data_IF_402354957474
#
_entry.id   IF_402354957474
#
_cell.length_a   1.000
_cell.length_b   1.000
_cell.length_c   1.000
_cell.angle_alpha   90.00
_cell.angle_beta   90.00
_cell.angle_gamma   90.00
#
_symmetry.space_group_name_H-M   'P 1'
#
loop_
_entity.id
_entity.type
_entity.pdbx_description
1 polymer ?
#
# COMPACT_ATOMS: atom_id res chain seq x y z
N UNK A 1 6.42 -5.89 -8.52
CA UNK A 1 7.33 -4.56 -8.34
C UNK A 1 8.42 -4.59 -7.53
N UNK A 2 9.60 -3.60 -7.27
CA UNK A 2 10.58 -3.87 -6.30
C UNK A 2 10.51 -2.15 -5.70
N UNK A 3 10.77 -2.19 -4.59
CA UNK A 3 10.74 -1.19 -4.01
C UNK A 3 12.34 -0.36 -3.38
N UNK A 4 12.32 0.98 -3.62
CA UNK A 4 13.70 1.44 -3.13
C UNK A 4 13.42 1.41 -1.48
N UNK A 5 15.09 0.79 -0.82
CA UNK A 5 15.52 0.65 0.47
C UNK A 5 15.82 2.08 0.46
N UNK A 6 14.97 2.97 0.91
CA UNK A 6 15.20 4.78 1.24
C UNK A 6 16.60 5.07 2.51
N UNK A 7 16.19 4.09 3.06
CA UNK A 7 17.14 3.82 4.75
C UNK A 7 17.11 2.59 5.34
N UNK A 8 18.48 2.59 6.01
CA UNK A 8 18.59 1.42 7.10
C UNK A 8 18.52 1.76 8.63
N UNK A 9 18.21 1.50 9.34
CA UNK A 9 18.08 1.96 10.90
C UNK A 9 19.32 1.09 11.39
N UNK A 10 20.44 1.80 11.84
CA UNK A 10 21.30 1.51 12.51
C UNK A 10 20.88 0.49 13.63
N UNK A 11 21.46 -0.60 14.03
CA UNK A 11 22.11 -1.53 14.82
C UNK A 11 20.16 -2.46 14.62
N UNK A 12 19.73 -2.60 13.48
CA UNK A 12 18.79 -3.31 12.68
C UNK A 12 19.22 -5.18 12.21
N UNK A 13 17.84 -5.84 11.52
CA UNK A 13 18.81 -6.84 11.05
C UNK A 13 19.29 -6.48 9.70
N UNK A 14 19.21 -5.48 9.22
CA UNK A 14 19.10 -4.84 8.02
C UNK A 14 20.98 -4.56 7.59
N UNK A 15 20.98 -3.96 9.01
CA UNK A 15 22.63 -3.15 8.96
C UNK A 15 23.32 -4.41 9.17
N UNK A 16 22.90 -5.34 9.95
CA UNK A 16 23.62 -6.47 10.15
C UNK A 16 24.43 -7.63 9.36
N UNK A 17 23.03 -7.42 7.84
CA UNK A 17 23.25 -8.10 7.09
C UNK A 17 24.01 -7.99 6.06
N UNK A 18 24.71 -6.41 6.18
CA UNK A 18 24.78 -5.65 5.03
C UNK A 18 24.35 -5.28 3.70
N UNK A 19 22.61 -4.96 4.22
CA UNK A 19 22.03 -4.18 3.58
C UNK A 19 21.86 -2.72 3.67
N UNK A 20 22.44 -2.23 2.19
CA UNK A 20 22.28 -0.69 2.08
C UNK A 20 21.10 0.06 1.82
N UNK A 21 21.03 1.44 2.23
CA UNK A 21 20.34 2.26 1.39
C UNK A 21 20.53 2.74 -0.20
N UNK A 22 19.50 2.78 -1.06
CA UNK A 22 19.63 2.81 -2.23
C UNK A 22 19.68 1.56 -3.25
N UNK A 23 19.70 0.61 -2.20
CA UNK A 23 19.83 -0.96 -2.92
C UNK A 23 17.52 -1.10 -3.04
N UNK A 24 17.29 -1.96 -3.68
CA UNK A 24 16.41 -2.41 -3.81
C UNK A 24 15.71 -3.57 -3.57
N UNK A 25 14.75 -3.76 -2.90
CA UNK A 25 14.19 -4.67 -2.33
C UNK A 25 13.09 -5.85 -3.80
N UNK A 26 13.30 -6.72 -3.98
CA UNK A 26 12.80 -7.71 -5.34
C UNK A 26 11.35 -8.62 -4.58
N UNK A 27 11.58 -9.13 -3.66
CA UNK A 27 11.21 -10.46 -2.52
C UNK A 27 11.37 -10.60 -1.72
N UNK A 28 10.78 -11.32 -0.97
CA UNK A 28 10.72 -11.64 0.54
C UNK A 28 10.14 -13.06 0.37
N UNK A 29 11.25 -14.03 0.78
CA UNK A 29 10.83 -15.58 0.49
C UNK A 29 9.80 -15.81 -0.98
N UNK A 30 10.77 -15.71 -2.00
CA UNK A 30 10.41 -15.70 -3.57
C UNK A 30 9.10 -14.76 -3.99
N UNK A 31 7.95 -14.17 -2.64
CA UNK A 31 6.87 -13.48 -2.96
C UNK A 31 7.19 -11.67 -3.35
N UNK A 32 7.10 -11.00 -4.35
CA UNK A 32 7.65 -10.20 -4.61
C UNK A 32 7.29 -8.71 -3.32
N UNK A 33 7.92 -7.86 -3.58
CA UNK A 33 7.17 -6.63 -2.22
C UNK A 33 7.00 -5.28 -3.00
N UNK A 34 5.83 -5.43 -3.11
CA UNK A 34 5.27 -4.13 -4.20
C UNK A 34 5.09 -2.48 -2.82
N UNK A 35 4.83 -2.78 -1.67
CA UNK A 35 4.86 -1.92 -1.01
C UNK A 35 5.08 -2.09 0.56
N UNK A 36 5.28 -1.07 1.92
CA UNK A 36 5.40 -1.53 3.18
C UNK A 36 4.39 -2.21 3.71
N UNK A 37 3.33 -2.94 3.49
CA UNK A 37 2.84 -3.61 4.02
C UNK A 37 3.07 -5.21 3.70
N UNK A 38 3.13 -5.46 2.28
CA UNK A 38 3.86 -6.84 1.78
C UNK A 38 4.90 -7.42 2.36
N UNK A 39 5.78 -5.64 2.76
CA UNK A 39 7.53 -5.93 3.72
C UNK A 39 6.99 -6.24 4.79
N UNK A 40 6.10 -6.10 5.41
CA UNK A 40 5.59 -5.95 6.91
C UNK A 40 5.42 -7.54 6.23
N UNK A 41 4.38 -7.60 5.90
CA UNK A 41 3.11 -8.84 6.21
C UNK A 41 4.49 -10.43 5.88
N UNK A 42 4.97 -10.31 5.17
CA UNK A 42 6.23 -11.46 4.73
C UNK A 42 7.27 -11.39 5.29
N UNK A 43 7.87 -10.59 6.12
CA UNK A 43 9.01 -10.59 6.89
C UNK A 43 8.47 -10.53 8.42
N UNK A 44 7.12 -10.99 8.65
CA UNK A 44 6.26 -11.55 10.32
C UNK A 44 6.84 -12.92 10.37
N UNK A 45 7.20 -13.77 9.72
CA UNK A 45 7.73 -14.86 10.09
C UNK A 45 9.36 -14.68 10.67
N UNK A 46 9.74 -15.76 11.62
CA UNK A 46 11.40 -15.99 12.49
C UNK A 46 12.09 -15.92 11.35
N UNK A 47 12.05 -16.50 10.06
CA UNK A 47 13.40 -17.05 9.65
C UNK A 47 12.81 -16.66 7.65
N UNK A 48 13.53 -15.60 6.83
CA UNK A 48 13.09 -15.33 5.58
C UNK A 48 14.49 -14.57 5.12
N UNK A 49 14.19 -15.04 3.62
CA UNK A 49 15.25 -14.63 2.71
C UNK A 49 14.91 -13.62 1.60
N UNK A 50 15.58 -12.65 1.96
CA UNK A 50 15.52 -11.65 0.98
C UNK A 50 16.11 -11.02 0.09
N UNK A 51 15.31 -11.06 -1.34
CA UNK A 51 15.89 -10.85 -2.45
C UNK A 51 16.61 -9.10 -2.90
N UNK A 52 17.71 -8.83 -2.85
CA UNK A 52 17.93 -7.53 -2.65
C UNK A 52 19.31 -6.98 -4.18
N UNK A 53 18.58 -6.18 -4.85
CA UNK A 53 19.60 -5.77 -5.98
C UNK A 53 20.32 -4.90 -5.56
N UNK A 54 21.45 -4.79 -5.86
CA UNK A 54 22.07 -3.22 -5.60
C UNK A 54 22.19 -2.39 -7.07
N UNK A 55 22.91 -1.23 -6.92
CA UNK A 55 23.17 0.00 -7.62
C UNK A 55 23.46 -0.27 -8.95
N UNK A 56 24.18 -1.26 -9.21
CA UNK A 56 24.59 -1.76 -10.21
C UNK A 56 24.13 -3.10 -11.07
N UNK A 57 22.90 -3.00 -10.58
CA UNK A 57 21.78 -4.59 -11.04
C UNK A 57 22.04 -5.84 -10.58
N UNK A 58 22.91 -6.01 -9.88
CA UNK A 58 23.84 -7.05 -9.09
C UNK A 58 22.43 -8.14 -8.32
N UNK A 59 22.04 -8.83 -8.23
CA UNK A 59 20.91 -9.88 -7.54
C UNK A 59 21.79 -10.12 -6.85
N UNK A 60 21.29 -10.28 -4.76
CA UNK A 60 21.52 -11.42 -3.91
C UNK A 60 20.50 -11.48 -3.15
N UNK A 61 20.86 -12.53 -2.48
CA UNK A 61 19.82 -13.74 -1.02
C UNK A 61 20.23 -13.53 -0.19
N UNK A 62 19.79 -12.88 1.00
CA UNK A 62 20.01 -12.69 2.19
C UNK A 62 19.46 -13.13 3.22
N UNK A 63 19.32 -14.48 3.77
CA UNK A 63 18.66 -15.16 4.74
C UNK A 63 19.00 -14.62 6.20
N UNK A 64 17.66 -14.01 6.66
CA UNK A 64 17.49 -13.67 7.94
C UNK A 64 17.08 -14.19 8.79
N UNK A 65 17.45 -14.69 10.19
CA UNK A 65 17.10 -14.91 11.27
C UNK A 65 16.59 -14.23 12.27
N UNK A 66 15.18 -13.97 13.01
CA UNK A 66 14.43 -12.81 13.43
C UNK A 66 15.37 -13.50 14.99
N UNK A 67 16.17 -12.39 16.08
CA UNK A 67 16.11 -12.60 17.35
C UNK A 67 15.12 -12.02 17.84
N UNK A 68 15.09 -12.72 19.30
CA UNK A 68 14.18 -11.46 20.69
C UNK A 68 14.49 -10.15 20.85
N UNK A 69 13.84 -9.05 20.37
CA UNK A 69 13.79 -8.03 20.31
C UNK A 69 14.74 -7.35 19.42
N UNK A 70 14.94 -7.52 18.22
CA UNK A 70 15.44 -7.63 16.87
C UNK A 70 14.20 -6.65 15.73
N UNK A 71 14.75 -5.84 15.19
CA UNK A 71 13.57 -5.45 14.20
C UNK A 71 14.14 -5.21 12.87
N UNK A 72 13.58 -5.66 11.28
CA UNK A 72 14.33 -5.70 10.34
C UNK A 72 15.21 -4.26 9.74
N UNK A 73 14.57 -2.97 10.52
CA UNK A 73 15.26 -1.93 10.11
C UNK A 73 15.32 -1.50 8.40
N UNK A 74 14.77 -1.89 7.56
CA UNK A 74 14.71 -1.30 6.22
C UNK A 74 13.39 -0.33 6.46
N UNK A 75 13.72 1.33 5.96
CA UNK A 75 12.63 1.92 5.73
C UNK A 75 12.67 2.06 4.00
N UNK A 76 11.44 1.49 3.57
CA UNK A 76 11.18 1.89 2.09
C UNK A 76 10.89 2.95 1.70
N UNK A 77 10.72 2.89 0.23
CA UNK A 77 10.22 4.60 0.01
C UNK A 77 9.08 5.28 0.33
N UNK A 78 8.63 6.09 0.47
CA UNK A 78 7.32 6.76 0.75
C UNK A 78 6.57 5.95 -0.18
N UNK A 79 5.66 5.64 0.73
CA UNK A 79 4.08 5.11 -0.30
C UNK A 79 3.74 6.12 -0.95
N UNK A 80 3.58 5.62 -2.11
CA UNK A 80 2.40 6.86 -3.19
C UNK A 80 0.89 5.82 -3.14
N UNK A 81 0.27 7.15 -2.13
CA UNK A 81 -1.24 6.74 -2.55
C UNK A 81 -1.88 6.48 -3.66
N UNK A 82 -2.51 5.66 -3.43
CA UNK A 82 -3.79 5.49 -4.60
C UNK A 82 -4.71 6.63 -4.85
N UNK A 83 -4.85 7.23 -5.38
CA UNK A 83 -5.94 8.63 -5.85
C UNK A 83 -7.60 8.17 -6.26
N UNK A 84 -7.99 8.99 -5.67
CA UNK A 84 -9.41 8.63 -5.74
C UNK A 84 -10.03 9.00 -7.41
N UNK A 85 -10.76 7.72 -8.37
CA UNK A 85 -11.42 7.95 -9.47
C UNK A 85 -12.30 8.34 -9.45
N UNK A 86 -13.00 8.90 -8.51
CA UNK A 86 -14.66 9.67 -8.58
C UNK A 86 -14.62 10.76 -9.03
N UNK A 87 -15.56 11.02 -9.77
CA UNK A 87 -16.32 12.48 -9.96
C UNK A 87 -17.70 12.66 -9.40
N UNK A 88 -17.41 12.35 -8.15
CA UNK A 88 -18.51 12.55 -7.33
C UNK A 88 -19.33 14.34 -7.32
N UNK A 89 -21.15 14.28 -7.93
CA UNK A 89 -20.99 15.50 -7.80
C UNK A 89 -21.47 16.50 -6.69
N UNK A 90 -20.86 15.73 -5.08
CA UNK A 90 -20.69 15.82 -4.17
C UNK A 90 -19.73 16.16 -3.41
N UNK A 91 -18.19 15.55 -4.25
CA UNK A 91 -17.21 15.59 -3.99
C UNK A 91 -16.84 17.05 -3.13
N UNK A 92 -16.56 17.08 -2.26
CA UNK A 92 -15.83 18.42 -0.92
C UNK A 92 -14.35 19.01 -1.78
N UNK A 93 -13.61 17.97 -2.11
CA UNK A 93 -12.17 18.36 -2.68
C UNK A 93 -12.38 19.13 -3.80
N UNK A 94 -13.40 18.68 -4.65
CA UNK A 94 -13.70 19.59 -5.82
C UNK A 94 -14.42 20.92 -5.61
N UNK A 95 -14.97 21.30 -4.39
CA UNK A 95 -15.47 22.69 -4.16
C UNK A 95 -14.50 23.89 -3.62
N UNK A 96 -13.46 23.41 -3.18
CA UNK A 96 -12.44 23.80 -2.31
C UNK A 96 -12.05 24.68 -3.85
N UNK A 97 -11.42 26.24 -2.36
CA UNK A 97 -11.27 27.44 -3.33
C UNK A 97 -10.00 26.99 -4.15
N UNK A 98 -9.52 27.94 -5.55
CA UNK A 98 -7.63 27.52 -5.53
C UNK A 98 -6.77 28.03 -4.61
N UNK A 99 -5.61 28.01 -4.98
CA UNK A 99 -4.61 28.06 -4.23
C UNK A 99 -3.88 27.35 -2.94
N UNK A 100 -5.05 26.89 -2.34
CA UNK A 100 -4.79 26.46 -1.24
C UNK A 100 -3.41 25.35 -1.28
N UNK A 101 -3.03 24.86 0.06
CA UNK A 101 -1.98 23.95 -0.06
C UNK A 101 -1.91 22.62 -0.77
N UNK A 102 -1.18 22.11 -1.47
CA UNK A 102 -1.43 21.33 -2.70
C UNK A 102 -1.70 20.12 -1.93
N UNK A 103 -1.50 19.45 -1.43
CA UNK A 103 -1.97 18.14 -0.23
C UNK A 103 -3.46 18.25 0.06
N UNK A 104 -4.05 19.64 0.16
CA UNK A 104 -5.59 20.08 0.47
C UNK A 104 -6.32 19.17 -1.15
N UNK A 105 -6.02 19.46 -2.04
CA UNK A 105 -6.43 18.83 -3.54
C UNK A 105 -5.99 17.04 -3.71
N UNK A 106 -5.82 16.47 -2.71
CA UNK A 106 -5.57 14.96 -2.67
C UNK A 106 -6.78 14.60 -2.22
N UNK A 107 -7.54 13.58 -3.18
CA UNK A 107 -8.44 12.96 -2.99
C UNK A 107 -7.89 11.44 -2.89
N UNK A 108 -8.19 10.78 -1.93
CA UNK A 108 -7.84 9.58 -1.61
C UNK A 108 -9.28 8.79 -1.10
N UNK A 109 -8.61 7.56 -1.90
CA UNK A 109 -9.69 6.51 -2.02
C UNK A 109 -8.82 4.89 -1.89
N UNK A 110 -8.06 4.91 -1.14
CA UNK A 110 -6.57 3.73 -1.17
C UNK A 110 -6.68 2.90 0.23
N UNK A 111 -7.02 1.55 -0.55
CA UNK A 111 -7.24 0.52 0.90
C UNK A 111 -6.58 0.06 2.26
N UNK A 112 -4.67 0.68 1.51
CA UNK A 112 -3.90 0.69 3.05
C UNK A 112 -3.95 1.92 3.60
N UNK A 113 -4.47 3.19 2.93
CA UNK A 113 -4.48 4.00 4.08
C UNK A 113 -6.18 3.96 5.02
N UNK A 114 -6.53 3.32 4.17
CA UNK A 114 -8.41 2.63 5.01
C UNK A 114 -7.49 1.66 6.60
N UNK A 115 -7.01 0.87 5.95
CA UNK A 115 -6.80 -0.52 7.20
C UNK A 115 -5.35 1.11 8.14
N UNK A 116 -4.47 1.49 7.71
CA UNK A 116 -3.28 1.97 8.42
C UNK A 116 -3.74 3.04 9.31
N UNK A 117 -4.88 3.97 8.76
CA UNK A 117 -4.87 5.33 9.24
C UNK A 117 -6.47 5.61 9.40
N UNK A 118 -7.46 4.34 8.70
CA UNK A 118 -8.86 4.71 9.53
C UNK A 118 -9.77 5.49 8.17
N UNK A 119 -8.73 5.92 6.99
CA UNK A 119 -9.30 6.70 6.02
C UNK A 119 -10.85 5.98 5.09
N UNK A 120 -11.88 6.65 5.01
CA UNK A 120 -12.38 6.03 4.35
C UNK A 120 -12.91 6.16 2.71
N UNK A 121 -12.65 4.64 2.12
CA UNK A 121 -12.93 4.17 0.96
C UNK A 121 -14.59 3.77 0.31
N UNK A 122 -14.30 3.79 -1.00
CA UNK A 122 -15.38 3.61 -2.08
C UNK A 122 -15.72 2.24 -2.63
N UNK A 123 -14.43 1.34 -2.65
CA UNK A 123 -14.31 0.45 -3.00
C UNK A 123 -14.74 0.38 -4.84
N UNK A 124 -14.21 1.92 -5.39
CA UNK A 124 -14.53 2.14 -6.65
C UNK A 124 -13.48 1.54 -7.79
N UNK A 125 -11.98 1.93 -7.09
CA UNK A 125 -10.77 1.39 -7.98
C UNK A 125 -10.28 0.41 -7.49
N UNK A 126 -11.10 -0.17 -6.58
CA UNK A 126 -10.40 -1.31 -6.18
C UNK A 126 -10.70 -2.63 -7.69
N UNK A 127 -9.46 -3.63 -8.14
CA UNK A 127 -9.76 -4.67 -8.87
C UNK A 127 -9.30 -5.93 -8.07
N UNK A 128 -9.82 -7.23 -8.78
CA UNK A 128 -9.64 -8.44 -8.73
C UNK A 128 -8.60 -8.80 -7.77
N UNK A 129 -7.18 -7.93 -8.15
CA UNK A 129 -6.10 -8.41 -7.80
C UNK A 129 -6.09 -8.03 -6.15
N UNK A 130 -6.52 -6.72 -6.44
CA UNK A 130 -6.51 -5.51 -4.99
C UNK A 130 -7.69 -6.64 -3.55
N UNK A 131 -8.74 -7.32 -4.57
CA UNK A 131 -9.66 -7.96 -3.58
C UNK A 131 -9.54 -9.24 -2.93
N UNK A 132 -8.20 -9.95 -3.76
CA UNK A 132 -7.76 -11.08 -3.67
C UNK A 132 -6.12 -11.21 -2.52
N UNK A 133 -5.90 -10.20 -2.75
CA UNK A 133 -4.75 -9.71 -1.62
C UNK A 133 -5.41 -9.20 -0.36
N UNK A 134 -6.20 -7.92 -0.47
CA UNK A 134 -7.07 -7.81 0.65
C UNK A 134 -7.47 -9.24 1.68
N UNK A 135 -8.13 -9.82 0.99
CA UNK A 135 -8.22 -11.54 1.81
C UNK A 135 -7.45 -12.28 1.84
N UNK A 136 -6.01 -12.73 1.09
CA UNK A 136 -5.48 -13.45 1.71
C UNK A 136 -4.04 -12.81 2.54
N UNK A 137 -4.09 -11.56 3.09
CA UNK A 137 -3.30 -10.66 3.83
C UNK A 137 -4.04 -10.34 4.29
N UNK A 138 -5.36 -10.40 5.19
CA UNK A 138 -6.47 -10.17 6.01
C UNK A 138 -6.68 -8.74 6.27
N UNK A 139 -6.04 -7.84 5.34
CA UNK A 139 -5.78 -6.30 5.37
C UNK A 139 -7.70 -5.95 6.04
N UNK A 140 -8.04 -5.51 7.45
CA UNK A 140 -8.91 -5.50 8.03
C UNK A 140 -8.41 -4.29 9.26
N UNK A 141 -8.84 -3.80 9.83
CA UNK A 141 -10.46 -3.24 9.19
C UNK A 141 -10.45 -2.03 8.23
N UNK A 142 -11.36 -2.50 7.27
CA UNK A 142 -11.54 -1.35 5.92
C UNK A 142 -12.89 -0.39 6.13
N UNK A 143 -12.58 0.95 6.08
CA UNK A 143 -13.92 1.64 6.54
C UNK A 143 -14.59 2.22 4.95
N UNK A 144 -15.66 1.77 4.99
CA UNK A 144 -16.47 1.69 3.98
C UNK A 144 -16.94 2.95 3.36
N UNK A 145 -17.45 3.65 3.23
CA UNK A 145 -18.48 4.77 2.83
C UNK A 145 -19.04 4.47 1.73
N UNK A 146 -20.88 3.67 2.48
CA UNK A 146 -21.67 3.73 1.08
C UNK A 146 -22.84 4.77 1.08
N UNK A 147 -23.30 5.21 -0.25
CA UNK A 147 -23.66 6.56 -0.56
C UNK A 147 -25.05 6.31 -0.51
N UNK A 148 -25.42 5.03 -1.43
CA UNK A 148 -26.63 4.05 -1.13
C UNK A 148 -26.77 2.96 -1.61
N UNK A 149 -27.52 2.34 -1.47
CA UNK A 149 -27.51 0.88 -2.14
C UNK A 149 -28.13 0.85 -3.09
N UNK A 150 -29.00 1.50 -3.60
CA UNK A 150 -29.02 1.70 -5.41
C UNK A 150 -28.16 2.31 -6.36
N UNK A 151 -27.50 0.69 -6.55
CA UNK A 151 -26.30 0.93 -7.99
C UNK A 151 -26.36 1.99 -8.61
N UNK A 152 -27.72 2.40 -9.49
CA UNK A 152 -27.87 3.06 -10.46
C UNK A 152 -27.92 4.45 -10.06
N UNK A 153 -28.84 4.64 -8.76
CA UNK A 153 -28.18 6.27 -8.10
C UNK A 153 -27.04 6.24 -7.93
N UNK A 154 -26.11 5.07 -7.31
CA UNK A 154 -24.54 5.25 -7.04
C UNK A 154 -24.03 5.83 -8.42
N UNK A 155 -23.73 5.23 -9.04
CA UNK A 155 -22.94 5.01 -10.47
C UNK A 155 -23.71 6.91 -10.84
N UNK A 156 -24.68 7.10 -10.88
CA UNK A 156 -24.86 8.26 -11.32
C UNK A 156 -24.27 9.64 -10.19
N UNK A 157 -24.75 9.14 -9.31
CA UNK A 157 -23.80 10.40 -8.21
C UNK A 157 -22.52 10.28 -7.99
N UNK A 158 -21.71 9.01 -7.70
CA UNK A 158 -20.21 8.80 -7.85
C UNK A 158 -19.27 9.16 -8.83
N UNK A 159 -20.08 8.47 -9.91
CA UNK A 159 -19.85 8.73 -11.43
C UNK A 159 -17.98 8.47 -11.17
N UNK A 160 -17.74 6.75 -11.11
CA UNK A 160 -16.32 6.29 -11.17
C UNK A 160 -16.31 5.80 -12.52
N UNK A 161 -14.66 5.87 -12.54
CA UNK A 161 -14.17 5.69 -13.55
C UNK A 161 -14.33 4.52 -14.26
N UNK A 162 -14.93 3.03 -13.30
CA UNK A 162 -15.56 1.88 -13.73
C UNK A 162 -16.62 1.72 -13.16
N UNK A 163 -17.30 1.34 -13.51
CA UNK A 163 -18.84 0.51 -13.19
C UNK A 163 -18.65 -0.50 -12.03
N UNK A 164 -18.77 0.02 -10.85
CA UNK A 164 -18.98 -0.89 -9.65
C UNK A 164 -19.87 -1.63 -8.81
N UNK A 165 -20.94 -2.56 -9.03
CA UNK A 165 -21.43 -2.58 -8.05
C UNK A 165 -20.94 -3.07 -6.39
N UNK A 166 -21.10 -2.16 -5.45
CA UNK A 166 -20.12 -2.87 -4.53
C UNK A 166 -21.17 -3.80 -3.30
N UNK A 167 -22.53 -3.82 -3.51
CA UNK A 167 -22.92 -4.87 -3.42
C UNK A 167 -22.96 -5.96 -3.93
N UNK A 168 -22.72 -6.69 -5.42
CA UNK A 168 -22.39 -7.58 -5.79
C UNK A 168 -21.88 -8.98 -5.18
N UNK A 169 -22.10 -9.17 -4.51
CA UNK A 169 -21.68 -10.94 -3.80
C UNK A 169 -22.09 -12.14 -4.75
#
# INVERSE_FOLDING_TARGET
MAILIQNVLPRSLAAKNDIKSGEKLLSVNGQPVNDFLDLEFYTSDYEFELEIMSAEGISRKVKIQREEKSFLGIEPEPYKIRYCENACIFCFIDQMPPELRPTLYIKDDDYLYSYVFGNYITLTNLDETDYARIINQRITPLYVSLHTTDNALRQKIMRPSKQVDALSV
#
